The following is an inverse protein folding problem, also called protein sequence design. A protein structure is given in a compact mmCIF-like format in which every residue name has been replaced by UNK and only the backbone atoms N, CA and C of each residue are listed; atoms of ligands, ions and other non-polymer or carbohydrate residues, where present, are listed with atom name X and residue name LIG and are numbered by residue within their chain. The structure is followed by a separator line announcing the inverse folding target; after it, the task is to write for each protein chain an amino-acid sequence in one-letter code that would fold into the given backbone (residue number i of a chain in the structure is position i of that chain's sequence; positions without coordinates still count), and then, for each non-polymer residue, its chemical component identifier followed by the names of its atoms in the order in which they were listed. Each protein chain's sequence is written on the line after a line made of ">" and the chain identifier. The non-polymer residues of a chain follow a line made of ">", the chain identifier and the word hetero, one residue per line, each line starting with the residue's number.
data_IF_021344820450
#
_entry.id   IF_021344820450
#
_cell.length_a   1.000
_cell.length_b   1.000
_cell.length_c   1.000
_cell.angle_alpha   90.00
_cell.angle_beta   90.00
_cell.angle_gamma   90.00
#
_symmetry.space_group_name_H-M   'P 1'
#
loop_
_entity.id
_entity.type
_entity.pdbx_description
1 polymer ?
#
# COMPACT_ATOMS: atom_id res chain seq x y z
N UNK A 1 5.13 3.88 9.22
CA UNK A 1 4.54 3.93 7.91
C UNK A 1 4.50 5.92 7.77
N UNK A 2 4.48 5.91 6.68
CA UNK A 2 4.82 7.10 6.14
C UNK A 2 2.93 8.20 6.03
N UNK A 3 3.08 9.12 6.36
CA UNK A 3 1.58 9.65 6.64
C UNK A 3 0.81 9.94 5.12
N UNK A 4 -0.22 9.79 5.20
CA UNK A 4 -1.11 9.97 3.40
C UNK A 4 -0.72 11.45 3.10
N UNK A 5 -1.02 12.30 3.92
CA UNK A 5 -0.25 13.74 3.60
C UNK A 5 1.21 13.87 2.61
N UNK A 6 2.11 13.33 3.82
CA UNK A 6 3.30 12.95 3.09
C UNK A 6 3.53 12.74 2.22
N UNK A 7 2.66 11.29 1.35
CA UNK A 7 2.63 10.59 0.31
C UNK A 7 2.61 11.43 -0.31
N UNK A 8 1.33 12.19 -0.73
CA UNK A 8 0.31 13.05 -1.71
C UNK A 8 1.70 14.14 -1.77
N UNK A 9 1.76 14.52 -0.70
CA UNK A 9 2.87 16.01 -0.62
C UNK A 9 4.39 15.59 -2.07
N UNK A 10 4.73 14.79 -1.83
CA UNK A 10 6.03 14.26 -2.50
C UNK A 10 5.60 13.75 -3.76
N UNK A 11 4.57 12.64 -3.76
CA UNK A 11 4.17 12.52 -5.32
C UNK A 11 3.66 13.53 -6.35
N UNK A 12 3.28 14.62 -5.80
CA UNK A 12 2.71 15.74 -6.23
C UNK A 12 3.54 16.70 -6.83
N UNK A 13 4.79 16.63 -6.36
CA UNK A 13 6.29 17.21 -6.73
C UNK A 13 6.45 16.86 -8.23
N UNK A 14 6.86 15.55 -8.45
CA UNK A 14 7.01 14.53 -9.27
C UNK A 14 6.04 14.48 -10.81
N UNK A 15 4.85 14.24 -10.22
CA UNK A 15 3.58 13.57 -11.20
C UNK A 15 2.55 14.39 -11.11
N UNK A 16 1.62 14.86 -11.82
CA UNK A 16 0.08 15.81 -12.27
C UNK A 16 -0.95 15.03 -11.68
N UNK A 17 -0.73 13.91 -10.49
CA UNK A 17 -1.75 13.24 -10.63
C UNK A 17 -2.26 13.80 -9.34
N UNK A 18 -3.57 14.44 -9.34
CA UNK A 18 -4.32 15.29 -8.59
C UNK A 18 -4.54 14.31 -6.69
N UNK A 19 -4.01 15.32 -5.57
CA UNK A 19 -4.14 14.77 -4.84
C UNK A 19 -5.26 14.12 -3.56
N UNK A 20 -6.71 13.85 -4.76
CA UNK A 20 -7.76 13.52 -4.17
C UNK A 20 -7.34 11.75 -4.88
N UNK A 21 -7.26 11.77 -6.28
CA UNK A 21 -6.57 10.21 -6.46
C UNK A 21 -5.82 9.78 -5.89
N UNK A 22 -4.81 10.88 -5.25
CA UNK A 22 -3.56 9.73 -4.46
C UNK A 22 -3.87 9.35 -2.80
N UNK A 23 -4.66 10.21 -2.44
CA UNK A 23 -5.40 9.90 -1.00
C UNK A 23 -6.58 9.17 -1.29
N UNK A 24 -7.25 8.28 -2.20
CA UNK A 24 -7.93 7.27 -2.47
C UNK A 24 -7.17 6.20 -3.04
N UNK A 25 -5.72 6.07 -3.31
CA UNK A 25 -4.73 5.59 -4.08
C UNK A 25 -4.11 4.75 -2.61
N UNK A 26 -3.99 5.82 -1.58
CA UNK A 26 -2.98 5.38 -0.34
C UNK A 26 -3.67 4.57 0.29
N UNK A 27 -5.06 5.51 0.97
CA UNK A 27 -6.05 4.31 1.36
C UNK A 27 -6.64 3.42 0.86
N UNK A 28 -6.40 2.89 -0.24
CA UNK A 28 -7.02 2.13 -0.82
C UNK A 28 -5.78 0.46 -1.13
N UNK A 29 -4.85 1.42 -1.40
CA UNK A 29 -3.57 0.39 -1.05
C UNK A 29 -3.27 -0.20 0.04
N UNK A 30 -3.78 0.68 1.11
CA UNK A 30 -3.92 0.07 2.41
C UNK A 30 -4.88 -0.76 2.97
N UNK A 31 -6.13 -0.45 2.46
CA UNK A 31 -6.87 -1.65 2.77
C UNK A 31 -6.98 -2.82 1.89
N UNK A 32 -6.78 -3.08 0.85
CA UNK A 32 -6.40 -4.01 -0.46
C UNK A 32 -4.75 -4.93 0.85
N UNK A 33 -3.71 -4.00 0.93
CA UNK A 33 -2.66 -5.28 1.50
C UNK A 33 -3.47 -5.84 3.12
N UNK A 34 -4.10 -5.01 3.75
CA UNK A 34 -4.67 -5.18 5.19
C UNK A 34 -5.63 -6.86 4.74
N UNK A 35 -6.84 -6.50 3.75
CA UNK A 35 -7.50 -7.35 2.95
C UNK A 35 -6.69 -9.00 2.81
N UNK A 36 -5.54 -8.52 1.98
CA UNK A 36 -4.41 -9.80 1.44
C UNK A 36 -4.61 -10.17 2.90
N UNK A 37 -3.67 -9.49 3.79
CA UNK A 37 -3.37 -10.68 5.29
C UNK A 37 -3.80 -11.12 6.11
N UNK A 38 -4.91 -10.52 6.04
CA UNK A 38 -6.23 -10.94 6.93
C UNK A 38 -6.80 -12.08 6.86
N UNK A 39 -6.56 -13.24 8.05
CA UNK A 39 -7.17 -14.26 7.88
C UNK A 39 -8.73 -14.12 8.94
N UNK A 40 -9.57 -13.68 8.37
CA UNK A 40 -11.04 -14.10 8.56
C UNK A 40 -11.25 -15.69 8.35
N UNK A 41 -11.59 -16.71 9.02
CA UNK A 41 -12.34 -17.76 8.78
C UNK A 41 -13.69 -17.73 7.94
N UNK A 42 -14.29 -16.91 8.32
CA UNK A 42 -15.76 -16.63 7.43
C UNK A 42 -15.65 -15.77 6.35
N UNK A 43 -14.59 -15.79 5.14
CA UNK A 43 -14.66 -14.95 4.29
C UNK A 43 -13.12 -16.01 3.95
N UNK A 44 -14.37 -16.69 2.65
CA UNK A 44 -13.51 -17.27 1.52
C UNK A 44 -12.02 -16.76 1.12
N UNK A 45 -11.00 -17.08 0.22
CA UNK A 45 -9.81 -16.22 -0.35
C UNK A 45 -10.36 -16.08 -1.46
N UNK A 46 -11.46 -16.51 -2.12
CA UNK A 46 -12.26 -16.15 -3.82
C UNK A 46 -12.74 -14.96 -3.26
N UNK A 47 -13.49 -14.66 -2.13
CA UNK A 47 -13.97 -13.20 -2.07
C UNK A 47 -13.20 -12.29 -1.77
N UNK A 48 -12.11 -12.11 -0.93
CA UNK A 48 -10.92 -11.62 -0.91
C UNK A 48 -10.38 -11.29 -2.26
N UNK A 49 -10.26 -11.94 -2.61
CA UNK A 49 -9.58 -11.64 -4.45
C UNK A 49 -10.47 -11.15 -4.88
N UNK A 50 -11.98 -11.31 -5.01
CA UNK A 50 -12.46 -10.25 -6.00
C UNK A 50 -12.83 -8.77 -5.50
N UNK A 51 -12.74 -8.59 -3.88
CA UNK A 51 -12.33 -6.99 -3.79
C UNK A 51 -11.42 -6.51 -4.36
N UNK A 52 -10.29 -7.40 -4.11
CA UNK A 52 -8.99 -6.52 -4.23
C UNK A 52 -9.02 -6.47 -5.67
N UNK A 53 -9.27 -7.07 -6.27
CA UNK A 53 -9.56 -6.79 -7.95
C UNK A 53 -10.67 -5.93 -7.92
N UNK A 54 -11.39 -5.50 -7.40
CA UNK A 54 -12.42 -4.18 -7.67
C UNK A 54 -11.42 -3.16 -7.20
N UNK A 55 -11.14 -3.12 -6.40
CA UNK A 55 -10.10 -2.27 -6.04
C UNK A 55 -9.01 -1.52 -6.83
N UNK A 56 -8.10 -2.74 -7.44
CA UNK A 56 -6.90 -2.76 -8.13
C UNK A 56 -7.54 -1.46 -9.67
N UNK A 57 -8.87 -1.87 -9.96
CA UNK A 57 -9.78 -1.44 -11.16
C UNK A 57 -9.72 -0.34 -10.81
N UNK A 58 -10.61 0.25 -9.42
CA UNK A 58 -10.98 1.46 -9.67
C UNK A 58 -10.20 2.30 -8.91
N UNK A 59 -9.38 2.22 -8.36
CA UNK A 59 -8.10 3.34 -7.43
C UNK A 59 -6.65 3.61 -7.72
N UNK A 60 -6.44 1.51 -7.70
CA UNK A 60 -5.54 1.51 -8.01
C UNK A 60 -4.54 1.82 -9.43
N UNK A 61 -4.87 0.76 -10.40
CA UNK A 61 -4.52 1.05 -11.89
C UNK A 61 -4.90 2.32 -12.46
N UNK A 62 -5.87 3.29 -12.12
CA UNK A 62 -5.44 4.72 -12.65
C UNK A 62 -4.24 5.51 -12.21
N UNK A 63 -3.69 4.92 -11.51
CA UNK A 63 -2.76 5.85 -10.77
C UNK A 63 -1.67 5.05 -11.24
N UNK A 64 -1.22 3.64 -11.19
CA UNK A 64 0.06 3.17 -11.94
C UNK A 64 -0.08 3.54 -13.67
N UNK A 65 -1.09 3.72 -14.34
CA UNK A 65 -0.84 3.90 -15.64
C UNK A 65 -0.50 5.73 -15.47
N UNK A 66 -0.53 6.21 -14.75
CA UNK A 66 0.52 7.61 -14.58
C UNK A 66 1.72 7.70 -14.09
N UNK A 67 2.04 6.95 -13.37
CA UNK A 67 3.26 6.30 -12.73
C UNK A 67 4.10 5.32 -13.34
N UNK A 68 3.73 4.92 -14.67
CA UNK A 68 4.24 4.18 -15.78
C UNK A 68 5.26 4.74 -16.80
N UNK A 69 6.37 5.84 -15.97
CA UNK A 69 7.34 6.65 -16.31
C UNK A 69 8.40 6.55 -15.84
N UNK A 70 9.85 5.54 -16.44
CA UNK A 70 10.69 5.52 -15.82
C UNK A 70 11.96 6.73 -15.43
N UNK A 71 11.35 7.82 -15.98
CA UNK A 71 12.16 9.35 -15.42
C UNK A 71 12.11 9.51 -14.32
N UNK A 72 10.61 8.75 -13.73
CA UNK A 72 10.49 9.59 -12.29
C UNK A 72 11.42 9.07 -10.96
N UNK A 73 11.71 10.55 -10.35
CA UNK A 73 12.83 10.09 -9.30
C UNK A 73 12.73 8.99 -8.13
N UNK A 74 11.02 8.58 -7.98
CA UNK A 74 10.70 7.69 -7.10
C UNK A 74 11.43 6.52 -7.58
N UNK A 75 11.67 5.97 -8.83
CA UNK A 75 12.62 5.11 -9.13
C UNK A 75 13.94 5.05 -8.94
N UNK A 76 14.70 6.07 -8.33
CA UNK A 76 16.11 6.43 -8.32
C UNK A 76 16.87 6.26 -7.42
N UNK A 77 16.07 5.58 -6.31
CA UNK A 77 16.69 5.42 -5.15
C UNK A 77 17.18 4.24 -4.97
N UNK A 78 19.03 3.79 -4.79
CA UNK A 78 19.82 2.75 -4.87
C UNK A 78 19.16 2.44 -3.88
N UNK A 79 18.95 2.66 -2.20
CA UNK A 79 18.25 1.76 -1.42
C UNK A 79 17.19 0.57 -1.71
N UNK A 80 16.28 0.73 -2.58
CA UNK A 80 15.23 -0.04 -3.10
C UNK A 80 15.29 -0.22 -4.40
N UNK A 81 16.63 -0.06 -5.33
CA UNK A 81 16.85 -0.20 -6.34
C UNK A 81 15.68 -1.40 -7.10
N UNK A 82 15.77 -2.54 -7.10
CA UNK A 82 14.93 -3.76 -6.74
C UNK A 82 13.67 -3.87 -7.09
N UNK A 83 12.98 -3.52 -5.64
CA UNK A 83 11.80 -3.20 -5.84
C UNK A 83 10.71 -2.12 -6.70
N UNK A 84 11.83 -1.13 -6.51
CA UNK A 84 11.65 0.40 -7.74
C UNK A 84 11.09 -0.49 -9.04
N UNK A 85 12.07 -1.76 -9.54
CA UNK A 85 12.48 -1.83 -10.64
C UNK A 85 11.40 -2.76 -11.16
N UNK A 86 11.15 -4.23 -10.07
CA UNK A 86 9.77 -4.84 -9.75
C UNK A 86 8.56 -4.09 -9.53
N UNK A 87 8.23 -3.16 -9.19
CA UNK A 87 7.05 -2.67 -9.48
C UNK A 87 7.08 -1.93 -10.51
N UNK A 88 8.11 -1.14 -11.28
CA UNK A 88 7.74 -0.52 -12.66
C UNK A 88 7.57 -1.78 -13.76
N UNK A 89 7.93 -2.84 -13.72
CA UNK A 89 8.08 -3.97 -14.16
C UNK A 89 6.40 -4.64 -14.55
N UNK A 90 6.08 -4.99 -12.97
CA UNK A 90 4.84 -5.16 -12.72
C UNK A 90 3.84 -4.28 -13.71
N UNK A 91 3.79 -2.84 -13.81
CA UNK A 91 2.78 -2.04 -14.01
C UNK A 91 3.02 -1.97 -15.91
N UNK A 92 3.96 -2.11 -16.67
CA UNK A 92 3.92 -2.30 -17.68
C UNK A 92 3.64 -3.87 -18.12
N UNK A 93 3.71 -5.09 -17.59
CA UNK A 93 3.44 -6.37 -17.75
C UNK A 93 1.43 -6.31 -17.62
N UNK A 94 1.21 -5.65 -16.46
CA UNK A 94 -0.21 -5.42 -16.64
C UNK A 94 -0.95 -4.28 -17.82
N UNK A 95 -0.30 -3.78 -17.93
CA UNK A 95 -0.69 -3.10 -19.65
C UNK A 95 -0.65 -3.89 -20.97
N UNK A 96 0.37 -4.89 -20.60
CA UNK A 96 0.70 -5.79 -21.42
C UNK A 96 -0.17 -7.18 -21.53
N UNK A 97 -0.79 -7.39 -20.64
CA UNK A 97 -1.81 -8.39 -20.14
C UNK A 97 -3.38 -7.66 -20.37
N UNK A 98 -3.59 -6.82 -20.24
CA UNK A 98 -4.84 -5.85 -20.52
C UNK A 98 -5.45 -5.77 -21.67
N UNK A 99 -3.66 -5.23 -22.90
CA UNK A 99 -4.17 -5.09 -24.04
C UNK A 99 -4.31 -6.31 -24.74
N UNK A 100 -4.42 -7.54 -24.34
CA UNK A 100 -4.41 -9.06 -24.93
C UNK A 100 -6.17 -9.42 -24.20
N UNK A 101 -6.09 -8.52 -23.41
CA UNK A 101 -7.34 -9.12 -22.15
C UNK A 101 -8.85 -9.78 -23.57
N UNK A 102 -8.92 -9.66 -24.74
CA UNK A 102 -9.91 -9.83 -25.58
C UNK A 102 -9.54 -11.61 -26.03
N UNK A 103 -8.16 -11.77 -26.12
CA UNK A 103 -7.27 -13.06 -26.69
C UNK A 103 -6.78 -13.70 -25.83
N UNK A 104 -7.04 -13.89 -24.67
CA UNK A 104 -6.73 -14.85 -23.15
C UNK A 104 -7.68 -15.02 -22.56
N UNK A 105 -7.85 -16.49 -22.15
CA UNK A 105 -8.97 -16.86 -21.70
C UNK A 105 -9.21 -15.97 -20.38
N UNK A 106 -10.57 -16.03 -19.82
CA UNK A 106 -10.13 -14.95 -18.87
C UNK A 106 -10.39 -15.30 -17.35
N UNK A 107 -10.28 -16.97 -17.22
CA UNK A 107 -9.40 -17.25 -16.12
C UNK A 107 -7.98 -17.13 -16.01
N UNK A 108 -7.09 -17.14 -17.08
CA UNK A 108 -5.69 -16.89 -17.29
C UNK A 108 -5.67 -15.42 -17.05
N UNK A 109 -6.55 -14.31 -17.67
CA UNK A 109 -6.44 -13.09 -17.28
C UNK A 109 -6.22 -12.55 -15.88
N UNK A 110 -7.52 -13.59 -15.02
CA UNK A 110 -7.76 -13.00 -13.46
C UNK A 110 -6.32 -13.71 -13.48
N UNK A 111 -5.91 -14.75 -13.25
CA UNK A 111 -4.52 -15.20 -12.41
C UNK A 111 -3.78 -14.31 -13.08
N UNK A 112 -3.37 -13.99 -13.81
CA UNK A 112 -2.62 -13.00 -14.62
C UNK A 112 -2.18 -11.81 -13.81
N UNK A 113 -3.55 -11.28 -13.50
CA UNK A 113 -3.88 -9.73 -12.79
C UNK A 113 -3.78 -10.14 -11.22
N UNK A 114 -4.04 -11.47 -10.62
CA UNK A 114 -3.63 -11.79 -9.34
C UNK A 114 -1.87 -11.72 -9.23
N UNK A 115 -1.51 -12.76 -9.94
CA UNK A 115 0.36 -12.15 -9.83
C UNK A 115 1.21 -11.06 -10.00
N UNK A 116 0.11 -10.13 -10.70
CA UNK A 116 1.05 -9.19 -10.71
C UNK A 116 1.02 -8.04 -9.55
N UNK A 117 -0.33 -8.00 -9.44
CA UNK A 117 -0.94 -7.45 -7.51
C UNK A 117 0.09 -8.06 -6.67
N UNK A 118 0.05 -9.50 -6.60
CA UNK A 118 1.05 -9.45 -5.54
C UNK A 118 2.39 -9.49 -5.71
N UNK A 119 2.72 -9.34 -6.64
CA UNK A 119 4.40 -8.70 -6.74
C UNK A 119 4.37 -6.92 -6.89
N UNK A 120 3.72 -6.43 -6.23
CA UNK A 120 3.58 -5.33 -6.02
C UNK A 120 3.52 -5.00 -4.52
N UNK A 121 3.27 -6.16 -3.40
CA UNK A 121 3.15 -5.68 -1.86
C UNK A 121 4.24 -5.64 -1.54
N UNK A 122 5.51 -6.13 -1.88
CA UNK A 122 6.84 -5.71 -0.96
C UNK A 122 7.10 -3.93 -1.36
N UNK A 123 6.90 -3.52 -2.56
CA UNK A 123 6.79 -1.92 -2.84
C UNK A 123 5.69 -1.73 -2.03
N UNK A 124 4.74 -2.12 -1.97
CA UNK A 124 4.04 -1.03 -1.07
C UNK A 124 4.03 -1.28 0.36
N UNK A 125 4.41 -2.34 1.11
CA UNK A 125 5.41 -2.47 2.35
C UNK A 125 6.03 -1.25 2.87
N UNK A 126 7.02 -1.42 1.63
CA UNK A 126 7.46 0.10 1.50
C UNK A 126 7.47 1.10 1.27
N UNK A 127 6.84 1.45 0.48
CA UNK A 127 5.99 2.95 0.01
C UNK A 127 4.96 3.48 1.53
N UNK A 128 4.49 2.04 2.21
CA UNK A 128 3.42 2.76 3.32
C UNK A 128 4.17 2.79 4.09
N UNK A 129 5.77 1.95 4.52
CA UNK A 129 6.20 1.47 5.61
C UNK A 129 5.26 1.33 6.59
N UNK A 130 5.15 0.29 6.39
CA UNK A 130 4.28 -1.47 7.10
C UNK A 130 5.56 -2.05 7.26
N UNK A 131 5.33 -2.45 8.80
CA UNK A 131 6.24 -3.23 9.99
C UNK A 131 6.07 -4.37 9.91
N UNK A 132 6.82 -5.14 10.20
CA UNK A 132 6.34 -6.88 11.15
C UNK A 132 5.45 -6.25 12.32
N UNK A 133 5.60 -5.20 13.19
CA UNK A 133 4.44 -5.36 14.07
C UNK A 133 3.43 -5.00 13.40
N UNK A 134 2.83 -4.11 12.36
CA UNK A 134 1.70 -4.07 11.88
C UNK A 134 1.17 -5.07 11.40
N UNK A 135 2.26 -5.94 10.65
CA UNK A 135 1.65 -7.27 9.99
C UNK A 135 1.15 -8.12 11.30
N UNK A 136 1.69 -8.30 12.39
CA UNK A 136 1.02 -9.26 13.10
C UNK A 136 -0.46 -8.53 14.15
N UNK A 137 -0.40 -7.18 13.81
CA UNK A 137 -2.05 -6.53 13.94
C UNK A 137 -2.93 -6.84 13.51
N UNK A 138 -2.76 -6.66 12.19
CA UNK A 138 -3.59 -7.02 10.86
C UNK A 138 -3.68 -8.49 11.49
N UNK A 139 -2.90 -9.85 11.24
CA UNK A 139 -3.02 -10.96 11.30
C UNK A 139 -3.80 -11.20 12.56
N UNK A 140 -4.51 -10.63 13.59
CA UNK A 140 -5.00 -10.52 15.09
C UNK A 140 -6.43 -10.31 14.50
N UNK A 141 -6.58 -9.67 13.48
CA UNK A 141 -8.18 -9.06 12.64
C UNK A 141 -8.91 -8.33 13.98
N UNK A 142 -10.02 -7.06 13.44
CA UNK A 142 -10.53 -6.59 13.90
C UNK A 142 -11.24 -7.44 15.14
N UNK A 143 -11.34 -6.79 16.21
CA UNK A 143 -12.18 -7.74 17.26
C UNK A 143 -14.16 -7.47 16.59
N UNK A 144 -14.42 -8.54 17.03
CA UNK A 144 -16.49 -8.88 16.09
C UNK A 144 -16.67 -6.98 16.32
N UNK A 145 -17.10 -6.86 15.92
CA UNK A 145 -18.12 -5.48 15.91
C UNK A 145 -17.08 -4.65 14.80
N UNK A 146 -16.41 -4.19 14.44
CA UNK A 146 -15.97 -3.25 13.88
C UNK A 146 -16.69 -3.86 12.16
N UNK A 147 -16.64 -2.20 11.53
CA UNK A 147 -16.95 -2.07 10.47
C UNK A 147 -15.95 -1.64 9.39
N UNK A 148 -15.43 -2.60 8.20
CA UNK A 148 -14.51 -2.37 7.07
C UNK A 148 -14.30 -0.94 7.00
N UNK A 149 -15.30 -0.21 7.09
CA UNK A 149 -15.33 1.34 7.08
C UNK A 149 -14.08 2.57 8.04
N UNK A 150 -13.92 1.02 8.99
CA UNK A 150 -12.88 1.73 10.22
C UNK A 150 -11.86 1.32 9.60
N UNK A 151 -11.60 0.31 9.63
CA UNK A 151 -9.58 -0.22 9.50
C UNK A 151 -8.86 0.93 8.91
N UNK A 152 -9.30 1.84 8.09
CA UNK A 152 -8.97 2.95 7.43
C UNK A 152 -8.66 4.16 8.57
N UNK A 153 -9.45 4.31 9.36
CA UNK A 153 -9.52 5.28 10.65
C UNK A 153 -9.12 4.67 11.66
N UNK A 154 -8.37 3.45 12.08
CA UNK A 154 -7.89 2.87 12.93
C UNK A 154 -6.66 2.73 13.08
N UNK A 155 -5.76 3.04 11.73
CA UNK A 155 -4.34 2.97 11.65
C UNK A 155 -3.85 4.49 11.82
N UNK A 156 -4.77 5.52 12.13
CA UNK A 156 -4.62 6.42 12.65
C UNK A 156 -4.66 6.59 13.88
N UNK A 157 -5.41 5.72 14.97
CA UNK A 157 -5.73 5.44 16.30
C UNK A 157 -4.31 5.06 17.04
N UNK A 158 -3.80 3.73 16.17
CA UNK A 158 -2.48 3.42 16.81
C UNK A 158 -1.22 4.45 16.54
N UNK A 159 -1.50 5.76 16.05
CA UNK A 159 -0.39 6.93 16.13
C UNK A 159 -0.94 7.91 17.03
N UNK A 160 -1.98 7.68 17.97
CA UNK A 160 -1.99 8.52 19.08
C UNK A 160 -1.18 8.05 20.24
N UNK A 161 -0.47 6.97 20.30
CA UNK A 161 0.45 6.56 21.68
C UNK A 161 1.86 6.91 21.36
N UNK A 162 2.18 7.35 19.75
CA UNK A 162 3.37 7.59 19.47
C UNK A 162 3.77 9.25 19.34
N UNK A 163 3.29 9.85 19.86
CA UNK A 163 3.46 10.94 21.01
C UNK A 163 4.40 11.00 22.53
N UNK A 164 4.37 9.42 22.50
CA UNK A 164 5.28 9.24 24.32
C UNK A 164 6.86 8.97 23.85
N UNK A 165 7.16 8.34 22.87
CA UNK A 165 8.37 7.67 22.45
C UNK A 165 9.64 8.31 22.78
N UNK A 166 9.06 9.53 21.76
CA UNK A 166 10.56 10.42 21.48
C UNK A 166 10.73 11.83 22.41
N UNK A 167 9.69 12.46 23.18
CA UNK A 167 9.40 13.09 23.97
C UNK A 167 10.28 12.68 25.16
N UNK A 168 10.47 11.55 25.63
CA UNK A 168 11.10 10.66 26.56
C UNK A 168 12.59 10.49 26.25
N UNK A 169 12.80 10.15 25.37
CA UNK A 169 14.68 9.84 24.64
C UNK A 169 15.54 11.18 25.03
N UNK A 170 14.74 12.42 24.19
CA UNK A 170 15.24 13.86 24.46
C UNK A 170 15.04 14.25 25.74
N UNK A 171 13.85 13.98 26.43
CA UNK A 171 14.26 14.55 28.57
C UNK A 171 15.22 13.88 29.26
N UNK A 172 15.79 12.56 29.22
CA UNK A 172 16.38 11.40 29.77
C UNK A 172 18.30 11.88 29.12
N UNK A 173 18.02 12.38 27.64
CA UNK A 173 19.85 12.62 27.38
C UNK A 173 19.86 14.26 27.51
N UNK A 174 18.91 14.95 28.07
CA UNK A 174 19.33 16.47 28.62
C UNK A 174 19.27 16.39 30.24
N UNK A 175 19.09 15.26 31.21
CA UNK A 175 19.52 15.66 32.69
C UNK A 175 20.87 14.56 32.64
N UNK A 176 21.18 13.49 31.99
CA UNK A 176 22.56 13.34 31.90
C UNK A 176 23.83 13.84 31.46
N UNK A 177 23.44 15.18 31.07
CA UNK A 177 24.57 15.89 30.66
C UNK A 177 24.39 17.49 31.60
N UNK A 178 23.57 17.22 32.59
CA UNK A 178 23.95 18.37 33.84
C UNK A 178 23.98 17.63 35.32
N UNK A 179 24.39 16.34 35.43
CA UNK A 179 24.66 15.81 36.87
C UNK A 179 26.54 15.58 36.92
#
# INVERSE_FOLDING_TARGET
>A
MISESRFVKETQKETKISADLLRNFFRTAEKMYCLYHWKDPDISQDEKWEKILEFEEKYLWPVYRQLDNPSLSIYQNPDYESECIMFRNSISDEWSLRSRQKNIDPRDFKTGLKELIERRFPLLNLALAITDNDMEIFKKGPKKGINWWFIGATTIATLGVIKGVKVLSDKNKKEEKKG
#
